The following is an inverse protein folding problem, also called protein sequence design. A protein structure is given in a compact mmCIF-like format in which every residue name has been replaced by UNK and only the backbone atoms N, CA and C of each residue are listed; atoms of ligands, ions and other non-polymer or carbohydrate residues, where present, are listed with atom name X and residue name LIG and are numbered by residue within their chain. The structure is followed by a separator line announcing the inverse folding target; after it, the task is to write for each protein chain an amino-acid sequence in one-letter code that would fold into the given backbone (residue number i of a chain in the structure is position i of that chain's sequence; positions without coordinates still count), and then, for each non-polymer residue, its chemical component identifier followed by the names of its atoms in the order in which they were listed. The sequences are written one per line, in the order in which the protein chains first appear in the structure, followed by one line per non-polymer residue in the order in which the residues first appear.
data_IF_414604375639
#
_entry.id   IF_414604375639
#
_cell.length_a   1.000
_cell.length_b   1.000
_cell.length_c   1.000
_cell.angle_alpha   90.00
_cell.angle_beta   90.00
_cell.angle_gamma   90.00
#
_symmetry.space_group_name_H-M   'P 1'
#
loop_
_entity.id
_entity.type
_entity.pdbx_description
1 polymer ?
#
# COMPACT_ATOMS: atom_id res chain seq x y z
N UNK A 1 11.99 -17.47 -3.45
CA UNK A 1 12.95 -18.00 -2.17
C UNK A 1 12.42 -19.29 -1.93
N UNK A 2 13.47 -20.44 -2.42
CA UNK A 2 13.41 -21.68 -1.74
C UNK A 2 13.51 -21.87 -0.32
N UNK A 3 13.46 -22.44 0.71
CA UNK A 3 13.65 -22.12 2.40
C UNK A 3 14.97 -23.06 2.10
N UNK A 4 15.82 -22.34 3.60
CA UNK A 4 17.29 -22.46 2.93
C UNK A 4 17.14 -24.35 2.96
N UNK A 5 18.44 -24.68 2.19
CA UNK A 5 18.33 -25.85 1.95
C UNK A 5 19.32 -27.10 2.97
N UNK A 6 19.89 -26.26 4.35
CA UNK A 6 20.18 -26.70 5.30
C UNK A 6 18.96 -27.07 6.56
N UNK A 7 17.58 -26.70 5.93
CA UNK A 7 16.56 -26.77 7.10
C UNK A 7 16.43 -28.64 7.52
N UNK A 8 16.35 -29.08 8.47
CA UNK A 8 15.50 -30.55 8.51
C UNK A 8 14.31 -31.00 7.51
N UNK A 9 14.29 -31.66 7.32
CA UNK A 9 13.31 -32.43 6.40
C UNK A 9 11.88 -32.10 6.33
N UNK A 10 11.31 -32.28 7.99
CA UNK A 10 10.39 -31.65 8.67
C UNK A 10 9.97 -30.35 8.27
N UNK A 11 10.71 -29.48 8.67
CA UNK A 11 10.27 -28.31 8.56
C UNK A 11 10.12 -27.56 6.71
N UNK A 12 11.10 -28.22 6.11
CA UNK A 12 10.73 -27.96 4.64
C UNK A 12 9.45 -28.90 4.16
N UNK A 13 8.65 -29.94 4.49
CA UNK A 13 7.15 -30.64 4.71
C UNK A 13 6.39 -29.59 4.93
N UNK A 14 6.73 -28.65 6.13
CA UNK A 14 5.86 -27.89 7.04
C UNK A 14 5.99 -26.49 5.74
N UNK A 15 7.03 -26.07 5.64
CA UNK A 15 6.93 -24.63 4.53
C UNK A 15 6.00 -24.72 3.80
N UNK A 16 5.99 -26.09 2.70
CA UNK A 16 5.05 -26.22 1.19
C UNK A 16 3.87 -26.45 2.06
N UNK A 17 3.51 -27.32 3.30
CA UNK A 17 2.19 -27.15 3.63
C UNK A 17 1.58 -26.12 3.63
N UNK A 18 2.03 -25.30 4.49
CA UNK A 18 2.20 -23.94 4.74
C UNK A 18 1.83 -22.66 3.91
N UNK A 19 2.43 -22.79 2.51
CA UNK A 19 2.22 -22.12 0.74
C UNK A 19 1.23 -23.06 0.44
N UNK A 20 0.52 -24.07 0.82
CA UNK A 20 -0.01 -24.54 -0.15
C UNK A 20 -1.92 -24.24 0.74
N UNK A 21 -1.70 -23.71 1.97
CA UNK A 21 -3.18 -23.56 3.01
C UNK A 21 -2.80 -21.96 3.14
N UNK A 22 -2.03 -21.04 3.06
CA UNK A 22 -1.79 -19.61 2.97
C UNK A 22 -2.87 -18.93 2.05
N UNK A 23 -3.86 -19.63 1.62
CA UNK A 23 -4.86 -18.86 0.46
C UNK A 23 -6.10 -18.16 1.41
N UNK A 24 -6.84 -17.74 0.81
CA UNK A 24 -8.07 -16.81 1.28
C UNK A 24 -7.93 -15.72 2.28
N UNK A 25 -6.71 -14.97 2.13
CA UNK A 25 -6.02 -14.03 3.27
C UNK A 25 -6.77 -12.27 2.73
N UNK A 26 -7.19 -11.89 3.29
CA UNK A 26 -7.82 -10.48 3.81
C UNK A 26 -6.64 -9.71 3.94
N UNK A 27 -6.42 -8.55 3.16
CA UNK A 27 -5.31 -7.89 3.18
C UNK A 27 -6.18 -6.30 3.47
N UNK A 28 -5.26 -5.59 4.71
CA UNK A 28 -5.90 -4.48 4.77
C UNK A 28 -5.00 -3.59 4.81
N UNK A 29 -4.76 -2.43 4.21
CA UNK A 29 -3.84 -1.17 3.83
C UNK A 29 -4.12 -0.52 5.77
N UNK A 30 -2.82 -0.36 6.48
CA UNK A 30 -2.96 0.26 7.57
C UNK A 30 -1.96 1.29 7.42
N UNK A 31 -2.40 2.91 7.46
CA UNK A 31 -1.77 4.19 7.62
C UNK A 31 -0.58 4.13 8.71
N UNK A 32 0.36 4.02 8.61
CA UNK A 32 1.46 4.11 9.94
C UNK A 32 1.99 5.91 10.04
N UNK A 33 1.94 6.59 9.58
CA UNK A 33 1.56 8.19 9.45
C UNK A 33 0.92 8.89 8.59
N UNK A 34 0.15 10.47 9.03
CA UNK A 34 -0.84 10.54 8.03
C UNK A 34 -0.36 10.68 6.96
N UNK A 35 -1.04 10.78 6.06
CA UNK A 35 -0.12 10.94 4.16
C UNK A 35 -0.38 12.56 3.90
N UNK A 36 0.76 12.95 3.62
CA UNK A 36 1.04 14.35 2.96
C UNK A 36 0.81 14.68 1.77
N UNK A 37 0.25 15.60 1.52
CA UNK A 37 -0.45 16.13 0.67
C UNK A 37 0.16 17.08 -0.55
N UNK A 38 0.01 17.52 -1.84
CA UNK A 38 0.93 18.79 -2.44
C UNK A 38 -0.38 18.40 -3.91
N UNK A 39 -1.47 19.64 -3.06
CA UNK A 39 -2.16 19.64 -4.31
C UNK A 39 -2.14 20.56 -5.46
N UNK A 40 -0.36 21.47 -5.53
CA UNK A 40 -0.22 21.65 -6.38
C UNK A 40 0.26 20.77 -7.30
N UNK A 41 1.21 20.17 -6.88
CA UNK A 41 1.55 19.03 -7.62
C UNK A 41 0.42 17.95 -8.62
N UNK A 42 -0.64 17.92 -7.67
CA UNK A 42 -1.83 17.45 -8.22
C UNK A 42 -2.41 18.01 -9.58
N UNK A 43 -2.90 19.10 -9.43
CA UNK A 43 -2.94 19.66 -10.45
C UNK A 43 -2.37 20.25 -11.27
N UNK A 44 -0.88 20.48 -10.90
CA UNK A 44 -0.12 21.14 -12.05
C UNK A 44 0.96 20.51 -11.50
N UNK A 45 1.43 18.74 -12.21
CA UNK A 45 2.77 18.13 -11.69
C UNK A 45 3.82 18.98 -12.72
N UNK A 46 5.08 19.58 -11.66
CA UNK A 46 6.08 20.20 -12.06
C UNK A 46 6.69 19.44 -13.36
N UNK A 47 7.29 20.12 -14.45
CA UNK A 47 7.89 19.85 -15.55
C UNK A 47 9.80 20.11 -15.41
N UNK A 48 9.96 20.35 -14.76
CA UNK A 48 11.42 21.24 -13.98
C UNK A 48 12.23 20.14 -13.62
N UNK A 49 11.71 18.70 -12.99
CA UNK A 49 12.22 17.47 -12.59
C UNK A 49 12.23 17.81 -11.02
N UNK A 50 11.89 18.79 -10.16
CA UNK A 50 11.39 18.78 -8.77
C UNK A 50 10.56 17.68 -8.39
N UNK A 51 10.10 17.24 -7.04
CA UNK A 51 10.15 16.32 -6.40
C UNK A 51 8.04 16.16 -7.07
N UNK A 52 7.70 15.52 -8.43
CA UNK A 52 5.97 15.56 -8.68
C UNK A 52 5.21 14.99 -7.65
N UNK A 53 5.31 14.27 -6.57
CA UNK A 53 4.41 13.97 -5.84
C UNK A 53 4.03 14.75 -5.01
N UNK A 54 2.42 14.28 -6.02
CA UNK A 54 1.09 14.75 -5.25
C UNK A 54 0.56 14.18 -3.92
N UNK A 55 0.49 12.74 -3.73
CA UNK A 55 0.34 12.53 -2.20
C UNK A 55 1.60 11.13 -2.03
N UNK A 56 1.95 11.23 -0.67
CA UNK A 56 2.57 10.15 0.06
C UNK A 56 2.27 9.93 1.22
N UNK A 57 2.14 8.65 1.10
CA UNK A 57 1.35 7.50 1.96
C UNK A 57 2.76 6.69 2.49
N UNK A 58 2.66 6.30 4.24
CA UNK A 58 3.48 5.55 4.65
C UNK A 58 2.61 4.85 5.07
N UNK A 59 2.64 3.37 4.47
CA UNK A 59 1.19 2.37 4.96
C UNK A 59 2.17 0.78 5.00
N UNK A 60 1.50 -0.22 6.30
CA UNK A 60 1.74 -1.41 6.44
C UNK A 60 0.41 -2.08 5.75
N UNK A 61 0.71 -3.24 5.27
CA UNK A 61 -0.84 -4.35 4.82
C UNK A 61 -0.70 -5.25 5.80
N UNK A 62 -1.85 -5.31 6.67
CA UNK A 62 -2.33 -6.44 7.62
C UNK A 62 -3.12 -7.61 6.86
N UNK A 63 -2.30 -8.75 7.09
CA UNK A 63 -2.70 -9.92 6.45
C UNK A 63 -3.27 -10.84 7.45
N UNK A 64 -5.04 -11.35 7.17
CA UNK A 64 -6.03 -12.01 8.31
C UNK A 64 -6.20 -12.86 7.63
N UNK A 65 -5.57 -14.28 7.91
CA UNK A 65 -6.44 -15.53 7.94
C UNK A 65 -6.52 -16.49 8.91
N UNK A 66 -6.99 -17.45 9.70
CA UNK A 66 -7.48 -18.17 10.86
C UNK A 66 -5.47 -18.77 10.82
N UNK A 67 -4.84 -18.67 10.00
CA UNK A 67 -3.75 -19.59 9.79
C UNK A 67 -2.37 -18.80 10.17
N UNK A 68 -2.55 -17.53 9.69
CA UNK A 68 -1.86 -16.19 9.64
C UNK A 68 -1.63 -15.57 10.87
N UNK A 69 -3.00 -15.63 12.00
CA UNK A 69 -3.24 -14.64 13.12
C UNK A 69 -3.67 -13.23 12.54
N UNK A 70 -3.69 -12.41 14.17
CA UNK A 70 -3.73 -11.30 13.93
C UNK A 70 -2.37 -9.73 13.62
N UNK A 71 -1.49 -10.64 13.64
CA UNK A 71 -0.12 -10.70 13.76
C UNK A 71 1.09 -9.90 12.57
N UNK A 72 0.42 -10.95 11.70
CA UNK A 72 1.03 -10.79 9.91
C UNK A 72 0.65 -9.78 9.39
N UNK A 73 2.22 -8.84 9.35
CA UNK A 73 2.14 -7.40 8.38
C UNK A 73 3.20 -7.53 7.07
N UNK A 74 2.56 -7.42 6.20
CA UNK A 74 3.69 -6.62 5.31
C UNK A 74 4.22 -5.36 5.67
N UNK A 75 5.55 -5.31 5.47
CA UNK A 75 6.01 -3.67 6.14
C UNK A 75 5.55 -3.44 7.82
N UNK A 76 6.44 -2.95 8.06
CA UNK A 76 6.20 -2.70 9.96
C UNK A 76 5.84 -0.94 9.66
N UNK A 77 5.72 -0.65 11.05
CA UNK A 77 5.83 1.02 11.40
C UNK A 77 7.42 1.58 11.27
N UNK A 78 8.06 1.09 11.11
CA UNK A 78 9.80 1.12 11.69
C UNK A 78 10.17 1.46 9.90
N UNK A 79 9.92 0.58 9.08
CA UNK A 79 9.89 0.25 7.79
C UNK A 79 8.44 -0.22 6.82
N UNK A 80 8.56 1.07 6.72
CA UNK A 80 6.63 0.68 6.08
C UNK A 80 6.85 0.74 4.66
N UNK A 81 5.44 0.68 3.83
CA UNK A 81 5.86 1.10 2.51
C UNK A 81 5.39 2.32 2.14
N UNK A 82 6.41 2.53 1.08
CA UNK A 82 6.48 3.96 0.74
C UNK A 82 5.55 4.49 -0.37
N UNK A 83 4.69 4.82 -0.50
CA UNK A 83 3.89 5.09 -2.18
C UNK A 83 4.06 6.75 -2.01
N UNK A 84 4.22 7.16 -3.04
CA UNK A 84 4.57 8.45 -3.73
C UNK A 84 3.93 9.03 -4.83
N UNK A 85 2.38 8.59 -4.62
CA UNK A 85 1.71 9.33 -5.78
C UNK A 85 2.02 10.31 -6.62
N UNK A 86 1.41 10.14 -7.91
CA UNK A 86 1.86 11.72 -8.89
C UNK A 86 0.63 11.51 -10.03
N UNK A 87 0.19 12.66 -10.62
CA UNK A 87 -0.41 12.39 -11.90
C UNK A 87 0.59 12.39 -13.26
N UNK A 88 2.21 12.80 -13.11
CA UNK A 88 2.86 12.98 -14.27
C UNK A 88 3.08 11.50 -14.26
N UNK A 89 4.11 11.47 -15.51
CA UNK A 89 5.11 10.45 -15.96
C UNK A 89 6.09 9.60 -14.68
N UNK A 90 6.09 8.76 -14.08
CA UNK A 90 6.71 7.53 -13.62
C UNK A 90 7.90 7.33 -14.36
N UNK A 91 9.64 7.53 -14.12
CA UNK A 91 10.67 6.51 -14.06
C UNK A 91 10.37 6.01 -13.07
N UNK A 92 10.62 4.19 -13.00
CA UNK A 92 10.51 3.22 -12.30
C UNK A 92 12.37 2.70 -12.22
N UNK A 93 12.74 1.92 -11.65
CA UNK A 93 14.01 0.94 -12.81
C UNK A 93 13.08 -0.38 -13.22
N UNK A 94 14.08 -0.89 -13.84
CA UNK A 94 13.52 -2.07 -14.47
C UNK A 94 13.21 -3.05 -13.43
N UNK A 95 11.93 -3.89 -13.90
CA UNK A 95 11.48 -4.39 -14.68
C UNK A 95 10.15 -3.55 -15.10
N UNK A 96 9.57 -2.51 -14.37
CA UNK A 96 8.28 -1.74 -14.84
C UNK A 96 8.91 -0.66 -15.45
N UNK A 97 7.70 -0.77 -16.65
CA UNK A 97 7.82 0.61 -17.62
C UNK A 97 7.36 1.99 -17.06
N UNK A 98 7.78 3.02 -17.33
CA UNK A 98 6.99 4.08 -16.96
C UNK A 98 5.18 4.04 -17.33
N UNK A 99 4.82 4.91 -16.26
CA UNK A 99 3.11 4.95 -16.27
C UNK A 99 2.84 6.26 -16.23
N UNK A 100 1.80 6.56 -16.31
CA UNK A 100 1.30 8.19 -16.41
C UNK A 100 -0.02 8.01 -15.68
N UNK A 101 0.15 9.05 -14.51
CA UNK A 101 -1.67 9.42 -14.24
C UNK A 101 -1.66 10.81 -15.45
N UNK A 102 -2.99 11.36 -14.74
CA UNK A 102 -4.06 12.37 -15.22
C UNK A 102 -4.09 13.34 -13.45
N UNK A 103 -4.26 14.40 -14.15
CA UNK A 103 -4.70 15.19 -13.35
C UNK A 103 -6.25 15.23 -12.82
N UNK A 104 -7.10 14.97 -14.03
CA UNK A 104 -8.75 14.85 -14.49
C UNK A 104 -8.95 16.34 -14.71
N UNK A 105 -10.29 16.32 -14.31
CA UNK A 105 -10.84 18.02 -14.69
C UNK A 105 -11.28 18.37 -13.80
N UNK A 106 -10.52 19.76 -13.37
CA UNK A 106 -11.24 20.78 -12.02
C UNK A 106 -11.96 21.61 -11.89
N UNK A 107 -13.02 22.30 -11.17
CA UNK A 107 -14.35 22.92 -11.71
C UNK A 107 -14.60 23.30 -10.11
N UNK A 108 -15.40 24.32 -10.01
CA UNK A 108 -15.95 24.98 -8.75
C UNK A 108 -17.52 24.73 -8.56
N UNK A 109 -17.89 23.90 -7.97
CA UNK A 109 -19.57 23.43 -7.52
C UNK A 109 -19.76 24.57 -6.08
N UNK A 110 -20.99 25.36 -6.64
CA UNK A 110 -21.54 26.27 -5.74
C UNK A 110 -22.68 25.84 -5.37
N UNK A 111 -22.67 25.79 -3.63
CA UNK A 111 -24.04 25.11 -3.21
C UNK A 111 -24.70 26.13 -2.62
N UNK A 112 -24.21 27.22 -2.42
CA UNK A 112 -24.98 29.05 -2.16
C UNK A 112 -24.07 30.11 -2.92
N UNK A 113 -24.76 30.18 -3.73
CA UNK A 113 -24.09 31.57 -4.82
C UNK A 113 -23.94 32.68 -3.94
N UNK A 114 -25.10 33.07 -3.42
CA UNK A 114 -25.19 34.26 -2.78
C UNK A 114 -24.54 34.47 -1.76
N UNK A 115 -24.17 33.50 -0.94
CA UNK A 115 -23.83 33.60 0.55
C UNK A 115 -21.84 32.97 -0.30
N UNK A 116 -21.56 32.77 -1.62
CA UNK A 116 -20.06 32.58 -1.61
C UNK A 116 -19.80 30.63 -1.37
N UNK A 117 -20.83 30.48 -0.51
CA UNK A 117 -21.04 28.83 -0.57
C UNK A 117 -20.60 28.09 -1.65
N UNK A 118 -19.36 27.20 -1.81
CA UNK A 118 -19.04 26.18 -2.67
C UNK A 118 -17.71 24.78 -2.52
N UNK A 119 -17.14 24.20 -3.14
CA UNK A 119 -16.31 23.51 -2.74
C UNK A 119 -15.66 23.13 -4.36
N UNK A 120 -14.09 23.22 -4.45
CA UNK A 120 -13.63 22.38 -5.77
C UNK A 120 -14.15 20.99 -5.66
N UNK A 121 -14.06 20.73 -6.56
CA UNK A 121 -14.58 19.48 -7.38
C UNK A 121 -13.09 18.91 -8.12
N UNK A 122 -12.63 18.02 -8.08
CA UNK A 122 -11.86 17.36 -9.18
C UNK A 122 -12.28 15.90 -9.83
N UNK A 123 -12.49 15.40 -10.73
CA UNK A 123 -13.32 14.14 -11.03
C UNK A 123 -12.31 13.76 -12.01
N UNK A 124 -12.32 12.22 -11.98
CA UNK A 124 -11.47 11.71 -13.07
C UNK A 124 -9.98 11.13 -12.87
N UNK A 125 -9.45 12.03 -11.43
CA UNK A 125 -8.25 11.79 -11.40
C UNK A 125 -7.53 10.70 -11.50
N UNK A 126 -6.00 10.43 -11.76
CA UNK A 126 -5.44 9.20 -12.10
C UNK A 126 -4.18 9.47 -10.95
N UNK A 127 -3.97 9.18 -10.06
CA UNK A 127 -2.74 8.87 -9.62
C UNK A 127 -1.81 7.79 -9.37
N UNK A 128 -0.44 7.84 -9.70
CA UNK A 128 0.09 6.55 -10.00
C UNK A 128 1.44 6.59 -9.13
N UNK A 129 2.16 5.12 -9.17
CA UNK A 129 3.15 5.02 -8.31
C UNK A 129 3.59 3.53 -9.35
N UNK A 130 4.90 3.85 -9.39
CA UNK A 130 5.20 2.19 -9.73
C UNK A 130 6.71 1.66 -9.29
N UNK A 131 7.27 2.45 -8.87
CA UNK A 131 8.54 2.91 -8.34
C UNK A 131 9.58 2.73 -6.86
N UNK A 132 8.24 2.40 -6.07
CA UNK A 132 8.53 1.80 -4.75
C UNK A 132 8.48 0.77 -4.11
N UNK A 133 9.13 0.08 -3.63
CA UNK A 133 9.71 -1.15 -2.84
C UNK A 133 9.12 -1.63 -2.10
N UNK A 134 8.25 -3.29 -1.55
CA UNK A 134 7.62 -3.43 -0.66
C UNK A 134 8.81 -4.01 0.12
N UNK A 135 8.53 -3.90 1.70
CA UNK A 135 9.49 -4.97 2.92
C UNK A 135 8.86 -5.80 3.03
N UNK A 136 9.80 -7.22 3.22
CA UNK A 136 9.17 -8.28 3.71
C UNK A 136 7.86 -8.54 5.06
N UNK A 137 6.91 -9.48 4.92
CA UNK A 137 6.26 -10.03 5.72
C UNK A 137 6.87 -9.99 7.01
N UNK A 138 6.09 -10.19 8.22
CA UNK A 138 6.98 -10.53 9.17
C UNK A 138 5.50 -10.46 10.53
N UNK A 139 5.57 -11.49 11.73
CA UNK A 139 4.75 -11.67 12.87
C UNK A 139 3.82 -12.60 12.30
N UNK A 140 4.30 -13.54 11.40
CA UNK A 140 2.67 -14.24 10.65
C UNK A 140 3.11 -15.74 11.09
N UNK A 141 1.83 -16.15 11.61
CA UNK A 141 1.19 -17.17 12.28
C UNK A 141 1.15 -17.29 13.68
N UNK A 142 -0.41 -17.93 13.95
CA UNK A 142 -0.58 -17.85 15.34
C UNK A 142 -0.46 -19.22 16.11
N UNK A 143 -0.83 -20.21 14.50
CA UNK A 143 -1.12 -21.70 14.65
C UNK A 143 -0.61 -22.40 13.54
N UNK A 144 0.73 -22.76 13.92
CA UNK A 144 0.81 -23.71 12.19
C UNK A 144 1.26 -25.51 13.36
N UNK A 145 0.22 -25.97 12.40
CA UNK A 145 0.11 -27.50 12.69
C UNK A 145 -0.35 -27.85 14.16
N UNK A 146 -1.28 -26.25 14.56
CA UNK A 146 -2.36 -27.19 16.38
C UNK A 146 -1.59 -26.58 17.19
N UNK A 147 -0.15 -26.24 17.11
CA UNK A 147 0.89 -25.62 18.12
C UNK A 147 1.02 -24.79 18.13
N UNK A 148 0.83 -24.20 19.57
CA UNK A 148 0.82 -22.41 19.40
C UNK A 148 2.44 -22.02 19.28
N UNK A 149 2.54 -20.74 18.11
CA UNK A 149 3.51 -20.57 18.39
C UNK A 149 4.28 -19.90 19.27
N UNK A 150 5.37 -21.23 20.18
CA UNK A 150 5.85 -20.71 21.22
C UNK A 150 7.22 -19.91 20.86
N UNK A 151 7.91 -20.20 19.52
CA UNK A 151 8.74 -19.97 19.34
C UNK A 151 9.70 -19.35 18.02
N UNK A 152 10.32 -18.04 17.59
CA UNK A 152 10.78 -17.54 16.86
C UNK A 152 10.83 -18.05 15.28
N UNK A 153 11.77 -19.41 15.61
CA UNK A 153 11.99 -20.31 14.45
C UNK A 153 10.39 -20.20 13.68
N UNK A 154 9.06 -20.91 14.48
CA UNK A 154 8.20 -20.65 13.39
C UNK A 154 7.79 -19.82 12.56
N UNK A 155 7.48 -18.62 13.47
CA UNK A 155 7.35 -17.09 12.71
C UNK A 155 8.04 -16.87 11.56
N UNK A 156 9.63 -17.21 11.31
CA UNK A 156 10.64 -16.90 10.44
C UNK A 156 10.15 -17.72 9.06
N UNK A 157 9.30 -19.32 9.25
CA UNK A 157 9.25 -19.84 9.06
C UNK A 157 7.47 -19.71 7.95
N UNK A 158 6.53 -19.29 9.05
CA UNK A 158 5.16 -19.03 8.04
C UNK A 158 5.19 -17.57 7.46
N UNK A 159 6.09 -15.77 8.08
CA UNK A 159 6.86 -15.49 7.06
C UNK A 159 7.47 -15.62 6.12
N UNK A 160 7.64 -16.67 6.03
CA UNK A 160 8.96 -16.71 4.92
C UNK A 160 7.91 -17.61 3.91
N UNK A 161 7.12 -18.38 4.38
CA UNK A 161 5.90 -18.99 3.09
C UNK A 161 5.47 -17.76 2.58
N UNK A 162 4.78 -16.69 3.63
CA UNK A 162 4.27 -15.92 2.90
C UNK A 162 4.62 -14.96 1.97
N UNK A 163 5.74 -14.58 1.93
CA UNK A 163 7.28 -13.75 1.64
C UNK A 163 6.90 -14.13 0.04
N UNK A 164 7.18 -16.22 0.13
CA UNK A 164 7.68 -16.76 -1.17
C UNK A 164 5.70 -16.60 -2.21
N UNK A 165 5.36 -17.05 -1.22
CA UNK A 165 3.90 -17.02 -2.20
C UNK A 165 3.42 -15.41 -2.81
N UNK A 166 3.44 -14.51 -2.13
CA UNK A 166 3.33 -13.00 -2.83
C UNK A 166 4.80 -12.55 -2.80
N UNK A 167 6.08 -12.97 -3.38
CA UNK A 167 6.81 -12.31 -3.72
C UNK A 167 7.70 -11.30 -3.20
N UNK A 168 7.97 -11.38 -2.07
CA UNK A 168 8.33 -10.62 -0.79
C UNK A 168 9.71 -11.23 -0.29
N UNK A 169 10.94 -9.80 -0.28
CA UNK A 169 10.87 -8.96 -0.20
C UNK A 169 10.48 -8.11 -1.50
N UNK A 170 9.54 -7.26 -2.35
CA UNK A 170 9.56 -6.50 -3.64
C UNK A 170 10.80 -5.68 -4.16
N UNK A 171 11.22 -5.60 -4.70
CA UNK A 171 12.38 -4.41 -4.74
C UNK A 171 11.73 -2.95 -5.81
N UNK A 172 12.46 -2.24 -5.86
CA UNK A 172 11.53 -0.80 -6.62
C UNK A 172 11.79 -1.03 -7.83
N UNK A 173 10.38 -1.16 -9.10
CA UNK A 173 10.83 -1.58 -10.19
C UNK A 173 9.68 -2.62 -10.29
N UNK A 174 9.28 -2.94 -9.19
CA UNK A 174 8.25 -4.11 -8.92
C UNK A 174 6.63 -4.47 -8.56
N UNK A 175 6.49 -3.08 -7.92
CA UNK A 175 5.10 -2.90 -7.45
C UNK A 175 4.11 -1.76 -8.70
N UNK A 176 3.53 -2.18 -8.28
CA UNK A 176 2.86 -0.15 -9.08
C UNK A 176 0.94 -0.31 -7.77
N UNK A 177 1.31 1.14 -7.87
CA UNK A 177 -0.16 1.30 -7.18
C UNK A 177 -0.80 2.48 -8.23
N UNK A 178 -1.97 1.88 -8.56
CA UNK A 178 -2.42 3.59 -9.29
C UNK A 178 -3.74 3.64 -8.41
N UNK A 179 -3.94 5.05 -7.94
CA UNK A 179 -5.29 5.65 -7.16
C UNK A 179 -6.16 6.25 -8.48
N UNK A 180 -7.70 5.85 -8.57
CA UNK A 180 -8.26 6.76 -9.39
C UNK A 180 -9.76 7.05 -8.76
N UNK A 181 -10.00 8.04 -8.64
CA UNK A 181 -11.44 8.83 -8.55
C UNK A 181 -11.69 10.08 -7.94
N UNK A 182 -12.79 10.33 -7.41
CA UNK A 182 -13.03 11.82 -7.42
C UNK A 182 -12.93 12.44 -6.24
N UNK A 183 -12.59 13.63 -6.08
CA UNK A 183 -11.88 14.42 -4.60
C UNK A 183 -12.42 15.66 -4.91
N UNK A 184 -13.07 16.21 -3.62
CA UNK A 184 -13.72 17.15 -3.74
C UNK A 184 -12.75 17.92 -2.21
N UNK A 185 -13.17 19.58 -2.13
CA UNK A 185 -11.95 20.03 -1.23
C UNK A 185 -12.88 21.27 -0.45
N UNK A 186 -13.74 21.66 0.02
CA UNK A 186 -14.89 22.57 0.72
C UNK A 186 -13.61 22.93 2.54
N UNK A 187 -13.93 24.09 2.56
CA UNK A 187 -13.42 24.80 4.07
C UNK A 187 -13.96 24.16 4.69
N UNK A 188 -13.03 23.61 5.82
CA UNK A 188 -13.65 22.73 7.04
C UNK A 188 -14.87 23.25 7.56
N UNK A 189 -15.29 24.51 7.79
CA UNK A 189 -16.12 24.87 8.46
C UNK A 189 -17.64 24.49 7.37
N UNK A 190 -17.26 23.92 6.01
CA UNK A 190 -18.18 23.59 5.32
C UNK A 190 -18.63 22.09 5.27
N UNK A 191 -17.47 21.79 5.10
CA UNK A 191 -17.58 20.01 6.03
C UNK A 191 -18.29 19.34 6.95
N UNK A 192 -17.80 20.40 8.65
CA UNK A 192 -18.56 20.20 9.43
C UNK A 192 -20.00 20.02 9.59
N UNK A 193 -20.47 21.46 9.10
CA UNK A 193 -21.83 21.42 8.60
C UNK A 193 -22.51 20.63 7.65
N UNK A 194 -21.78 19.53 6.96
CA UNK A 194 -22.67 18.37 5.88
C UNK A 194 -22.73 17.57 6.53
N UNK A 195 -21.83 17.48 7.81
CA UNK A 195 -21.83 16.13 8.96
C UNK A 195 -22.81 15.71 9.76
N UNK A 196 -23.86 16.90 10.35
CA UNK A 196 -24.89 16.99 11.22
C UNK A 196 -26.19 17.10 9.98
#
# INVERSE_FOLDING_TARGET
MNPNPNWPGPLWTAFWAIVAVANDVTATMEPVAPAQTNFINALYPPTDGSDPTAVKMAVRVKLQNPFLGDTCYIGSAQNPIVIKLQTGTTAPPPPNLPISGDPGETYTVWTDEPNYIGYIQNDDATLVDNAFAVPAAQGCGNVALGLPILTQVLDALVSGAVNLKVGLPSASGKNTAILTGDTSIASSAYVLASEE
#
